data_IF_837892284211
#
_entry.id   IF_837892284211
#
_cell.length_a   1.000
_cell.length_b   1.000
_cell.length_c   1.000
_cell.angle_alpha   90.00
_cell.angle_beta   90.00
_cell.angle_gamma   90.00
#
_symmetry.space_group_name_H-M   'P 1'
#
loop_
_entity.id
_entity.type
_entity.pdbx_description
1 polymer ?
#
# COMPACT_ATOMS: atom_id res chain seq x y z
N UNK A 1 -12.96 -21.81 1.16
CA UNK A 1 -12.31 -21.09 0.60
C UNK A 1 -13.17 -19.82 1.80
N UNK A 2 -12.32 -18.82 2.17
CA UNK A 2 -13.05 -17.64 2.89
C UNK A 2 -13.85 -16.61 1.74
N UNK A 3 -14.61 -15.94 1.76
CA UNK A 3 -15.06 -14.74 0.90
C UNK A 3 -14.07 -13.92 0.11
N UNK A 4 -13.41 -13.53 1.26
CA UNK A 4 -12.31 -12.55 0.86
C UNK A 4 -11.52 -13.22 -0.11
N UNK A 5 -11.13 -14.54 -0.05
CA UNK A 5 -10.08 -15.19 -0.94
C UNK A 5 -10.94 -15.25 -2.47
N UNK A 6 -12.38 -15.06 -2.85
CA UNK A 6 -13.15 -15.24 -3.88
C UNK A 6 -13.11 -14.09 -4.29
N UNK A 7 -13.60 -13.08 -3.23
CA UNK A 7 -13.35 -11.41 -3.64
C UNK A 7 -12.37 -11.39 -4.22
N UNK A 8 -10.85 -11.96 -4.00
CA UNK A 8 -9.59 -10.99 -4.47
C UNK A 8 -9.55 -11.65 -5.78
N UNK A 9 -9.46 -13.05 -5.92
CA UNK A 9 -9.61 -13.85 -7.16
C UNK A 9 -10.21 -13.47 -8.69
N UNK A 10 -12.09 -12.86 -7.64
CA UNK A 10 -12.53 -11.56 -8.65
C UNK A 10 -12.30 -10.67 -9.32
N UNK A 11 -11.46 -9.76 -7.77
CA UNK A 11 -10.52 -8.62 -8.29
C UNK A 11 -9.47 -8.86 -9.33
N UNK A 12 -8.60 -9.62 -8.63
CA UNK A 12 -7.89 -9.59 -9.63
C UNK A 12 -7.68 -9.99 -11.28
N UNK A 13 -9.18 -10.77 -11.30
CA UNK A 13 -9.68 -10.73 -12.85
C UNK A 13 -9.86 -9.09 -13.50
N UNK A 14 -11.11 -9.02 -13.03
CA UNK A 14 -10.93 -7.51 -12.82
C UNK A 14 -10.28 -6.52 -13.15
N UNK A 15 -9.23 -6.86 -12.23
CA UNK A 15 -7.98 -5.94 -12.68
C UNK A 15 -7.19 -6.20 -13.61
N UNK A 16 -6.94 -7.43 -14.19
CA UNK A 16 -6.35 -7.89 -15.59
C UNK A 16 -7.45 -7.37 -16.72
N UNK A 17 -8.31 -7.64 -16.74
CA UNK A 17 -9.44 -7.18 -17.83
C UNK A 17 -9.31 -5.52 -18.19
N UNK A 18 -9.26 -4.43 -16.95
CA UNK A 18 -9.33 -3.34 -16.64
C UNK A 18 -8.14 -2.35 -16.41
N UNK A 19 -7.10 -3.23 -16.36
CA UNK A 19 -6.35 -2.66 -15.54
C UNK A 19 -4.62 -3.39 -16.73
N UNK A 20 -3.57 -2.77 -16.59
CA UNK A 20 -2.64 -3.00 -16.93
C UNK A 20 -1.67 -2.60 -16.10
N UNK A 21 -1.40 -3.37 -15.63
CA UNK A 21 -0.61 -3.35 -13.63
C UNK A 21 0.38 -4.15 -14.37
N UNK A 22 1.68 -3.13 -13.94
CA UNK A 22 2.99 -3.49 -13.49
C UNK A 22 3.39 -3.49 -11.94
N UNK A 23 3.41 -4.70 -11.83
CA UNK A 23 4.23 -5.03 -10.07
C UNK A 23 5.06 -5.11 -10.18
N UNK A 24 6.13 -4.41 -8.74
CA UNK A 24 6.99 -4.57 -8.36
C UNK A 24 7.46 -5.01 -7.09
N UNK A 25 8.37 -6.02 -6.13
CA UNK A 25 8.74 -5.87 -4.99
C UNK A 25 7.60 -7.16 -4.30
N UNK A 26 7.07 -7.57 -5.12
CA UNK A 26 5.88 -8.81 -4.28
C UNK A 26 7.16 -9.71 -3.36
N UNK A 27 8.23 -10.03 -3.62
CA UNK A 27 9.35 -10.99 -2.81
C UNK A 27 9.62 -10.00 -1.32
N UNK A 28 9.51 -8.88 -1.71
CA UNK A 28 9.24 -7.99 -0.10
C UNK A 28 8.28 -8.54 0.79
N UNK A 29 7.41 -9.16 0.07
CA UNK A 29 5.93 -9.22 1.06
C UNK A 29 6.15 -10.66 2.26
N UNK A 30 6.27 -10.78 3.74
CA UNK A 30 6.47 -11.75 4.49
C UNK A 30 4.90 -12.57 4.32
N UNK A 31 5.37 -13.75 4.38
CA UNK A 31 4.06 -15.00 3.99
C UNK A 31 3.64 -15.17 5.10
N UNK A 32 3.70 -15.05 6.45
CA UNK A 32 2.95 -15.28 7.47
C UNK A 32 3.45 -14.02 8.65
N UNK A 33 2.47 -14.02 9.90
CA UNK A 33 2.69 -13.10 11.08
C UNK A 33 2.40 -11.66 10.36
N UNK A 34 2.25 -10.48 11.72
CA UNK A 34 1.31 -9.65 11.63
C UNK A 34 2.31 -8.80 10.71
N UNK A 35 1.45 -7.78 10.08
CA UNK A 35 2.23 -6.82 8.98
C UNK A 35 1.32 -5.79 8.38
N UNK A 36 1.60 -4.50 8.49
CA UNK A 36 0.89 -3.39 8.40
C UNK A 36 1.35 -2.66 6.98
N UNK A 37 0.50 -3.05 6.16
CA UNK A 37 0.66 -2.33 4.49
C UNK A 37 0.25 -0.84 4.60
N UNK A 38 1.09 -0.66 4.48
CA UNK A 38 1.19 1.13 4.18
C UNK A 38 0.92 1.93 2.53
N UNK A 39 -0.17 2.18 2.06
CA UNK A 39 -0.27 2.67 0.65
C UNK A 39 -1.05 4.10 0.73
N UNK A 40 -0.34 5.03 -0.73
CA UNK A 40 -0.91 6.49 -0.93
C UNK A 40 -2.51 5.89 -1.09
N UNK A 41 -3.44 7.14 -0.84
CA UNK A 41 -4.63 7.05 -1.36
C UNK A 41 -5.11 8.08 -2.31
N UNK A 42 -5.36 7.81 -3.67
CA UNK A 42 -5.63 9.10 -4.24
C UNK A 42 -6.93 8.44 -4.70
N UNK A 43 -7.46 7.93 -5.24
CA UNK A 43 -8.90 7.35 -5.60
C UNK A 43 -9.37 6.18 -4.98
N UNK A 44 -10.70 5.46 -5.21
CA UNK A 44 -11.41 5.25 -4.15
C UNK A 44 -10.53 3.39 -4.63
N UNK A 45 -10.45 3.18 -5.57
CA UNK A 45 -9.58 1.85 -6.49
C UNK A 45 -8.33 1.33 -5.94
N UNK A 46 -7.47 2.56 -5.58
CA UNK A 46 -5.96 2.40 -5.53
C UNK A 46 -6.12 1.20 -4.12
N UNK A 47 -6.41 1.45 -3.06
CA UNK A 47 -6.38 0.13 -1.63
C UNK A 47 -6.75 -1.23 -2.25
N UNK A 48 -7.60 -1.40 -3.20
CA UNK A 48 -8.13 -2.49 -3.65
C UNK A 48 -7.19 -3.12 -4.68
N UNK A 49 -6.51 -2.31 -5.48
CA UNK A 49 -5.62 -2.68 -6.39
C UNK A 49 -4.15 -3.22 -5.55
N UNK A 50 -3.88 -2.68 -4.63
CA UNK A 50 -2.70 -2.74 -3.72
C UNK A 50 -3.06 -4.61 -2.95
N UNK A 51 -4.18 -4.48 -2.30
CA UNK A 51 -4.75 -5.43 -1.74
C UNK A 51 -4.79 -6.71 -2.63
N UNK A 52 -5.17 -6.53 -3.77
CA UNK A 52 -5.52 -7.62 -4.54
C UNK A 52 -3.74 -8.30 -5.22
N UNK A 53 -2.94 -8.19 -4.42
CA UNK A 53 -1.80 -8.61 -4.71
C UNK A 53 -1.03 -9.10 -3.95
N UNK A 54 -1.85 -8.76 -2.29
CA UNK A 54 -1.22 -9.82 -1.11
C UNK A 54 -2.23 -10.70 -0.98
N UNK A 55 -1.65 -11.96 -0.57
CA UNK A 55 -2.03 -13.37 -0.90
C UNK A 55 -2.32 -14.03 0.61
N UNK A 56 -2.67 -13.23 1.39
CA UNK A 56 -2.75 -13.07 2.82
C UNK A 56 -4.14 -12.07 3.41
N UNK A 57 -4.44 -12.97 4.43
CA UNK A 57 -5.87 -12.44 5.24
C UNK A 57 -5.48 -10.69 5.42
N UNK A 58 -6.26 -9.70 4.65
CA UNK A 58 -6.26 -8.34 4.62
C UNK A 58 -7.34 -7.37 5.35
N UNK A 59 -7.22 -7.05 6.39
CA UNK A 59 -8.18 -6.13 7.36
C UNK A 59 -7.75 -4.67 7.34
N UNK A 60 -8.67 -4.10 6.24
CA UNK A 60 -8.86 -3.00 5.83
C UNK A 60 -9.48 -1.74 6.40
N UNK A 61 -8.92 -0.42 6.80
CA UNK A 61 -9.97 0.52 7.28
C UNK A 61 -10.47 1.37 6.41
N UNK A 62 -12.33 1.35 6.94
CA UNK A 62 -13.11 2.19 6.24
C UNK A 62 -13.30 3.08 6.98
N UNK A 63 -13.95 4.79 6.17
CA UNK A 63 -14.78 5.35 6.89
C UNK A 63 -16.26 4.89 7.44
N UNK A 64 -16.33 5.84 8.79
CA UNK A 64 -17.43 5.08 9.11
C UNK A 64 -19.11 5.02 8.09
N UNK A 65 -18.86 6.32 7.69
CA UNK A 65 -20.07 6.87 6.77
C UNK A 65 -20.25 5.57 5.66
N UNK A 66 -19.59 4.95 5.42
CA UNK A 66 -19.51 3.77 4.44
C UNK A 66 -20.21 2.67 4.53
N UNK A 67 -20.73 2.63 6.23
CA UNK A 67 -21.32 1.88 6.97
C UNK A 67 -22.79 1.74 6.73
N UNK A 68 -23.43 3.28 6.73
CA UNK A 68 -24.88 3.92 7.14
C UNK A 68 -25.56 2.99 5.74
N UNK A 69 -24.98 2.64 4.88
CA UNK A 69 -26.12 2.00 3.38
C UNK A 69 -25.88 0.13 4.03
N UNK A 70 -27.29 0.08 4.50
CA UNK A 70 -26.77 -1.81 4.87
C UNK A 70 -26.17 -2.80 4.12
N UNK A 71 -26.69 -3.00 3.04
CA UNK A 71 -25.95 -3.34 1.59
C UNK A 71 -24.39 -3.93 1.68
N UNK A 72 -23.74 -2.65 1.48
CA UNK A 72 -22.28 -1.68 1.51
C UNK A 72 -22.18 -2.36 3.12
N UNK A 73 -22.29 -2.04 3.87
CA UNK A 73 -22.02 -2.19 5.45
C UNK A 73 -21.54 -3.98 5.41
N UNK A 74 -22.69 -5.03 5.02
CA UNK A 74 -22.55 -6.14 4.55
C UNK A 74 -21.25 -6.68 3.95
N UNK A 75 -21.14 -5.88 2.69
CA UNK A 75 -19.88 -6.33 1.78
C UNK A 75 -18.78 -6.22 2.71
N UNK A 76 -18.69 -4.75 3.08
CA UNK A 76 -17.30 -4.46 3.35
C UNK A 76 -16.75 -4.80 4.78
N UNK A 77 -18.13 -5.04 5.57
CA UNK A 77 -17.56 -6.22 6.70
C UNK A 77 -17.11 -7.97 6.25
N UNK A 78 -17.78 -8.27 5.05
CA UNK A 78 -17.42 -9.60 4.61
C UNK A 78 -16.38 -9.75 3.55
N UNK A 79 -15.90 -8.36 3.27
CA UNK A 79 -14.36 -8.33 2.77
C UNK A 79 -13.18 -8.01 4.01
N UNK A 80 -13.75 -8.07 5.42
CA UNK A 80 -13.12 -7.97 6.44
C UNK A 80 -12.09 -6.66 7.00
N UNK A 81 -13.10 -5.36 6.53
CA UNK A 81 -12.84 -4.08 6.76
C UNK A 81 -13.53 -3.62 8.48
N UNK A 82 -12.95 -2.28 8.79
CA UNK A 82 -13.97 -2.08 9.92
C UNK A 82 -13.66 -0.57 9.50
N UNK A 83 -14.57 0.17 10.65
CA UNK A 83 -15.04 1.55 10.46
C UNK A 83 -14.37 2.52 11.28
N UNK A 84 -13.70 3.46 10.87
CA UNK A 84 -13.12 4.68 11.45
C UNK A 84 -13.78 6.01 10.96
N UNK A 85 -13.66 6.49 12.26
CA UNK A 85 -13.85 8.14 12.04
C UNK A 85 -12.37 8.74 11.91
N UNK A 86 -12.93 9.98 10.74
CA UNK A 86 -11.94 10.40 10.36
C UNK A 86 -11.72 11.64 11.12
N UNK A 87 -10.60 12.47 11.12
CA UNK A 87 -10.81 13.85 11.97
C UNK A 87 -10.09 13.95 13.44
N UNK A 88 -10.46 12.45 14.24
CA UNK A 88 -10.53 12.48 15.27
C UNK A 88 -9.93 11.17 15.70
N UNK A 89 -9.33 11.60 17.30
CA UNK A 89 -8.40 10.02 17.73
C UNK A 89 -9.51 8.92 17.86
N UNK A 90 -9.80 7.85 17.25
CA UNK A 90 -10.53 6.37 17.16
C UNK A 90 -9.95 5.65 17.69
N UNK A 91 -10.09 5.58 18.87
CA UNK A 91 -9.55 4.65 20.27
C UNK A 91 -9.71 3.26 19.57
N UNK A 92 -11.44 3.06 19.48
CA UNK A 92 -12.09 1.85 18.80
C UNK A 92 -11.05 1.41 17.40
N UNK A 93 -10.75 1.63 16.69
CA UNK A 93 -9.76 1.93 15.43
C UNK A 93 -9.20 1.42 15.61
N UNK A 94 -7.86 2.29 16.68
CA UNK A 94 -6.88 1.68 17.33
C UNK A 94 -6.73 0.45 18.24
N UNK A 95 -7.71 -0.23 18.74
CA UNK A 95 -8.09 -1.61 19.26
C UNK A 95 -8.11 -1.79 18.14
N UNK A 96 -9.37 -1.92 17.47
CA UNK A 96 -9.28 -2.96 16.53
C UNK A 96 -7.58 -3.54 15.51
N UNK A 97 -7.23 -2.45 15.45
CA UNK A 97 -6.07 -2.28 14.45
C UNK A 97 -4.48 -3.43 15.18
N UNK A 98 -4.64 -3.17 16.90
CA UNK A 98 -3.63 -3.90 17.41
C UNK A 98 -4.25 -5.11 17.46
N UNK A 99 -5.72 -5.93 17.73
CA UNK A 99 -6.25 -6.88 17.55
C UNK A 99 -6.09 -7.84 16.09
N UNK A 100 -6.10 -6.83 15.47
CA UNK A 100 -5.80 -7.43 13.68
C UNK A 100 -4.47 -8.62 13.79
N UNK A 101 -3.48 -7.50 14.13
CA UNK A 101 -2.09 -7.63 13.99
C UNK A 101 -1.89 -8.72 15.27
N UNK A 102 -2.38 -8.47 15.99
CA UNK A 102 -2.51 -10.09 17.16
C UNK A 102 -2.60 -11.29 16.52
N UNK A 103 -3.80 -11.43 15.72
CA UNK A 103 -4.41 -12.61 15.10
C UNK A 103 -3.39 -12.55 13.81
N UNK A 104 -2.06 -11.99 13.73
CA UNK A 104 -1.18 -12.52 12.79
C UNK A 104 -1.63 -12.26 11.11
N UNK A 105 -2.74 -11.17 10.93
CA UNK A 105 -3.38 -10.33 9.71
C UNK A 105 -2.73 -9.71 9.77
N UNK A 106 -2.85 -9.24 8.05
CA UNK A 106 -2.25 -8.25 7.77
C UNK A 106 -3.25 -6.75 7.50
N UNK A 107 -2.76 -5.94 8.01
CA UNK A 107 -3.62 -4.27 8.03
C UNK A 107 -3.24 -3.69 7.21
N UNK A 108 -4.43 -3.05 6.53
CA UNK A 108 -3.96 -2.74 5.13
C UNK A 108 -4.81 -0.61 5.49
N UNK A 109 -3.68 -0.03 5.19
CA UNK A 109 -4.28 1.85 5.61
C UNK A 109 -3.72 2.59 5.11
N UNK A 110 -4.39 3.50 4.71
CA UNK A 110 -3.59 4.95 4.39
C UNK A 110 -3.41 5.92 5.08
N UNK A 111 -2.01 6.00 5.32
CA UNK A 111 -1.38 7.11 6.54
C UNK A 111 -2.02 8.05 6.65
N UNK A 112 -2.58 9.02 5.61
CA UNK A 112 -2.66 10.08 4.76
C UNK A 112 -4.79 10.34 5.62
N UNK A 113 -5.05 9.33 5.59
CA UNK A 113 -6.29 8.87 6.66
C UNK A 113 -6.99 10.02 5.92
N UNK A 114 -7.00 10.36 4.33
CA UNK A 114 -8.20 10.46 3.50
C UNK A 114 -7.99 10.37 1.85
N UNK A 115 -8.26 10.60 1.00
CA UNK A 115 -8.30 10.72 -0.14
C UNK A 115 -7.45 12.04 -0.51
N UNK A 116 -6.27 11.85 -1.69
CA UNK A 116 -5.93 13.02 -2.14
C UNK A 116 -6.39 13.97 -3.19
N UNK A 117 -6.34 15.17 -2.91
CA UNK A 117 -7.27 15.62 -4.02
C UNK A 117 -6.69 16.13 -4.95
N UNK A 118 -4.67 16.02 -4.97
CA UNK A 118 -4.60 16.57 -5.96
C UNK A 118 -3.62 15.60 -6.46
N UNK A 119 -3.67 14.21 -6.09
CA UNK A 119 -3.12 12.85 -6.94
C UNK A 119 -1.88 12.90 -6.71
N UNK A 120 -1.40 13.71 -5.40
CA UNK A 120 -0.37 13.68 -4.51
C UNK A 120 0.00 13.04 -3.24
N UNK A 121 0.53 12.40 -3.05
CA UNK A 121 0.73 12.64 -1.35
C UNK A 121 0.46 13.31 -0.62
N UNK A 122 -0.22 13.48 0.40
CA UNK A 122 -0.18 14.44 1.69
C UNK A 122 0.08 14.09 2.86
N UNK A 123 -0.08 15.05 3.73
CA UNK A 123 0.97 14.88 5.18
C UNK A 123 0.15 13.83 6.25
N UNK A 124 1.16 12.53 6.36
CA UNK A 124 0.75 11.52 6.98
C UNK A 124 0.26 11.67 8.68
N UNK A 125 -0.79 10.93 8.68
CA UNK A 125 -1.21 11.17 10.45
C UNK A 125 -0.96 9.99 11.17
N UNK A 126 -0.28 10.79 12.42
CA UNK A 126 0.40 9.56 13.40
C UNK A 126 -0.74 8.22 14.28
N UNK A 127 -1.50 8.44 13.73
CA UNK A 127 -2.13 6.58 14.48
C UNK A 127 -2.04 5.67 13.97
N UNK A 128 -1.19 5.83 12.39
CA UNK A 128 -0.80 4.08 12.34
C UNK A 128 0.71 4.15 12.86
N UNK A 129 1.65 5.18 12.56
CA UNK A 129 2.72 5.20 13.86
C UNK A 129 2.76 4.73 14.88
N UNK A 130 1.48 5.07 15.91
CA UNK A 130 1.42 4.65 16.93
C UNK A 130 0.71 2.96 16.90
N UNK A 131 0.14 2.62 16.03
CA UNK A 131 -0.39 1.43 16.17
C UNK A 131 0.87 0.47 15.99
N UNK A 132 2.13 0.55 15.13
CA UNK A 132 3.31 -0.02 14.58
C UNK A 132 4.03 0.07 15.66
N UNK A 133 4.56 1.03 16.82
CA UNK A 133 4.82 0.85 17.67
C UNK A 133 4.79 0.25 18.43
N UNK A 134 3.39 -0.07 18.92
CA UNK A 134 2.68 -0.46 19.81
C UNK A 134 2.66 -2.35 19.51
N UNK A 135 2.34 -2.72 18.28
CA UNK A 135 2.38 -4.15 17.87
C UNK A 135 3.62 -4.23 17.83
N UNK A 136 4.59 -3.62 17.27
CA UNK A 136 6.08 -4.23 16.87
C UNK A 136 5.97 -4.72 15.50
N UNK A 137 4.71 -4.66 14.86
CA UNK A 137 4.68 -5.57 13.09
C UNK A 137 5.71 -4.74 12.37
N UNK A 138 5.74 -5.40 11.65
CA UNK A 138 6.86 -4.65 10.49
C UNK A 138 5.67 -4.09 9.72
N UNK A 139 5.94 -3.09 8.53
CA UNK A 139 5.54 -2.00 8.10
C UNK A 139 6.16 -2.41 6.97
N UNK A 140 5.47 -2.23 5.90
CA UNK A 140 5.33 -2.52 4.03
C UNK A 140 5.15 -1.44 3.90
N UNK A 141 5.81 -0.52 2.92
CA UNK A 141 5.56 0.41 2.15
C UNK A 141 4.59 0.10 1.09
N UNK A 142 3.97 0.60 0.37
CA UNK A 142 3.35 0.10 -1.19
C UNK A 142 2.98 1.24 -1.69
N UNK A 143 3.28 1.34 -3.21
CA UNK A 143 3.15 2.73 -3.57
C UNK A 143 2.20 2.18 -5.00
N UNK A 144 1.44 2.91 -5.47
CA UNK A 144 0.29 2.85 -6.41
C UNK A 144 -0.05 4.18 -6.76
N UNK A 145 0.32 4.02 -9.18
CA UNK A 145 0.26 5.48 -9.15
C UNK A 145 -0.52 5.22 -10.78
N UNK A 146 -1.05 5.99 -11.48
CA UNK A 146 -1.69 6.22 -12.94
C UNK A 146 -2.80 5.31 -12.69
N UNK A 147 -3.59 4.70 -11.70
CA UNK A 147 -4.85 5.15 -11.51
C UNK A 147 -5.68 6.27 -11.23
N UNK A 148 -5.23 7.11 -12.12
CA UNK A 148 -6.29 8.23 -11.44
C UNK A 148 -6.95 8.70 -12.55
N UNK A 149 -6.60 8.12 -13.37
CA UNK A 149 -6.80 8.08 -15.08
C UNK A 149 -8.12 6.91 -15.32
N UNK A 150 -7.69 6.58 -14.20
CA UNK A 150 -8.91 5.13 -14.57
C UNK A 150 -10.72 5.41 -15.32
N UNK A 151 -11.45 6.42 -14.72
CA UNK A 151 -12.88 6.46 -15.01
C UNK A 151 -12.64 6.98 -16.65
N UNK A 152 -11.80 7.83 -16.79
CA UNK A 152 -11.80 8.43 -18.44
C UNK A 152 -11.18 7.27 -19.16
N UNK A 153 -9.99 6.29 -18.91
CA UNK A 153 -9.93 5.12 -19.84
C UNK A 153 -11.09 3.90 -19.84
N UNK A 154 -11.51 3.93 -18.54
CA UNK A 154 -13.28 2.59 -18.67
C UNK A 154 -14.23 3.51 -19.72
N UNK A 155 -14.31 4.74 -19.56
CA UNK A 155 -15.18 5.52 -20.79
C UNK A 155 -15.17 5.07 -22.05
N UNK A 156 -13.72 5.20 -22.23
CA UNK A 156 -12.80 5.20 -24.01
C UNK A 156 -12.77 3.41 -23.88
N UNK A 157 -13.00 2.57 -23.52
CA UNK A 157 -13.18 1.09 -23.43
C UNK A 157 -11.60 0.88 -23.53
N UNK A 158 -10.73 1.67 -22.61
CA UNK A 158 -9.29 1.03 -22.84
C UNK A 158 -8.91 1.16 -21.36
N UNK A 159 -7.74 -0.03 -20.93
CA UNK A 159 -6.96 -0.36 -19.99
C UNK A 159 -6.43 0.98 -19.37
N UNK A 160 -6.30 0.92 -18.31
CA UNK A 160 -5.39 2.09 -17.62
C UNK A 160 -4.12 1.35 -17.02
N UNK A 161 -2.82 2.22 -17.71
CA UNK A 161 -1.53 1.77 -16.83
C UNK A 161 -1.84 1.64 -15.64
N UNK A 162 -1.20 0.92 -14.44
CA UNK A 162 -1.09 1.37 -13.39
C UNK A 162 0.39 0.85 -12.70
N UNK A 163 0.80 1.60 -11.78
CA UNK A 163 2.05 0.70 -11.07
C UNK A 163 1.95 0.68 -10.00
N UNK A 164 2.23 -0.81 -9.05
CA UNK A 164 2.15 -1.00 -8.06
C UNK A 164 3.72 -1.31 -7.55
N UNK A 165 3.95 -0.77 -6.51
CA UNK A 165 5.46 -1.58 -5.96
C UNK A 165 5.24 -1.49 -4.12
N UNK A 166 5.81 -2.67 -4.07
CA UNK A 166 6.15 -3.19 -2.76
C UNK A 166 7.69 -2.80 -2.31
N UNK A 167 7.83 -1.51 -1.45
CA UNK A 167 9.29 -1.54 -0.70
C UNK A 167 9.44 -2.43 -0.32
N UNK A 168 10.70 -2.51 0.99
CA UNK A 168 11.44 -3.69 1.46
C UNK A 168 10.77 -2.86 2.98
N UNK A 169 10.03 -4.30 3.77
CA UNK A 169 9.86 -3.90 5.07
C UNK A 169 10.68 -3.64 6.04
N UNK A 170 10.22 -2.53 6.88
CA UNK A 170 10.42 -2.34 7.92
C UNK A 170 9.88 -2.09 9.53
N UNK A 171 10.31 -2.16 10.66
CA UNK A 171 9.83 -1.32 11.98
C UNK A 171 10.08 0.00 12.26
N UNK A 172 9.34 0.49 13.50
CA UNK A 172 9.34 1.64 14.14
C UNK A 172 10.06 1.51 15.52
N UNK A 173 11.26 1.67 15.61
CA UNK A 173 11.33 1.75 16.68
C UNK A 173 12.02 2.80 17.99
N UNK A 174 11.10 3.57 18.84
CA UNK A 174 11.18 4.98 19.25
C UNK A 174 12.26 4.42 20.12
N UNK A 175 12.84 3.39 20.54
CA UNK A 175 13.95 3.36 21.58
C UNK A 175 13.36 2.80 22.87
N UNK A 176 13.93 3.39 24.20
CA UNK A 176 13.86 3.28 25.58
C UNK A 176 13.14 4.20 25.57
N UNK A 177 12.00 3.98 26.62
CA UNK A 177 11.16 5.53 27.51
C UNK A 177 9.99 5.76 26.96
N UNK A 178 9.41 6.66 27.36
CA UNK A 178 7.64 6.97 27.14
C UNK A 178 8.01 7.59 25.76
N UNK A 179 7.20 7.02 24.96
CA UNK A 179 6.78 7.67 23.24
C UNK A 179 6.18 9.06 23.51
N UNK A 180 7.05 9.84 23.08
CA UNK A 180 6.39 11.39 22.70
C UNK A 180 5.68 11.46 21.77
N UNK A 181 5.15 13.07 21.48
CA UNK A 181 4.29 13.10 20.23
C UNK A 181 5.16 13.53 18.96
N UNK A 182 6.08 14.15 19.49
CA UNK A 182 7.33 14.62 18.45
C UNK A 182 7.96 13.63 17.82
N UNK A 183 8.34 11.91 18.51
CA UNK A 183 8.81 11.05 17.74
C UNK A 183 7.14 10.20 17.37
N UNK A 184 6.57 10.53 17.39
CA UNK A 184 5.10 9.71 16.18
C UNK A 184 5.26 10.76 15.10
N UNK A 185 4.94 12.10 15.57
CA UNK A 185 4.89 12.77 14.24
C UNK A 185 6.25 12.48 13.46
N UNK A 186 7.67 12.22 14.25
CA UNK A 186 8.57 12.00 12.68
C UNK A 186 8.88 10.66 12.61
N UNK A 187 8.47 9.58 13.03
CA UNK A 187 8.00 8.10 12.65
C UNK A 187 7.03 7.91 11.54
N UNK A 188 6.11 9.63 11.84
CA UNK A 188 4.96 9.40 10.57
C UNK A 188 5.79 9.68 9.10
N UNK A 189 6.56 10.74 9.38
CA UNK A 189 7.43 11.33 8.59
C UNK A 189 8.32 10.22 7.87
N UNK A 190 8.78 9.42 8.25
CA UNK A 190 9.86 8.67 8.12
C UNK A 190 8.99 7.13 7.33
N UNK A 191 8.20 6.82 7.69
CA UNK A 191 7.29 5.82 6.82
C UNK A 191 6.55 6.51 5.82
N UNK A 192 6.09 8.10 5.79
CA UNK A 192 5.47 8.40 4.63
C UNK A 192 6.54 8.46 3.60
N UNK A 193 8.18 8.57 4.20
CA UNK A 193 9.18 9.05 2.76
C UNK A 193 9.55 7.89 2.08
N UNK A 194 9.02 6.53 3.01
CA UNK A 194 9.49 5.33 2.34
C UNK A 194 8.39 4.79 1.09
N UNK A 195 7.41 5.35 1.44
CA UNK A 195 6.40 5.22 0.53
C UNK A 195 6.64 6.56 -0.84
N UNK A 196 7.25 7.56 -0.64
CA UNK A 196 7.50 8.95 -1.87
C UNK A 196 8.66 8.41 -2.25
N UNK A 197 10.04 7.39 -1.90
CA UNK A 197 10.69 6.90 -2.77
C UNK A 197 10.35 6.07 -3.42
N UNK A 198 9.06 5.44 -3.45
CA UNK A 198 8.50 4.48 -4.47
C UNK A 198 8.16 5.21 -5.50
N UNK A 199 8.00 6.14 -5.45
CA UNK A 199 6.99 7.23 -6.56
C UNK A 199 7.83 7.92 -7.15
N UNK A 200 7.03 8.09 -8.45
CA UNK A 200 7.80 9.58 -9.19
C UNK A 200 7.70 10.75 -8.59
N UNK A 201 8.68 11.49 -8.66
CA UNK A 201 8.44 13.17 -8.39
C UNK A 201 7.44 13.71 -8.19
N UNK A 202 6.45 13.48 -9.28
CA UNK A 202 5.50 14.32 -9.73
C UNK A 202 4.10 13.64 -8.40
N UNK A 203 4.16 12.59 -7.90
CA UNK A 203 3.32 12.02 -7.30
C UNK A 203 3.46 12.25 -5.18
N UNK A 204 5.04 12.86 -5.34
CA UNK A 204 5.33 13.03 -3.74
C UNK A 204 4.64 13.90 -3.10
N UNK A 205 4.27 14.93 -3.70
CA UNK A 205 3.74 15.87 -2.88
C UNK A 205 4.00 16.70 -1.98
N UNK A 206 3.35 16.35 -0.04
CA UNK A 206 4.10 16.71 0.86
C UNK A 206 5.81 16.48 1.39
N UNK A 207 5.94 15.12 0.17
CA UNK A 207 7.17 14.05 0.62
C UNK A 207 8.10 14.58 -0.66
N UNK A 208 7.64 15.69 -1.35
CA UNK A 208 8.49 16.09 -2.77
C UNK A 208 10.11 16.29 -2.62
N UNK A 209 10.29 16.67 -1.48
CA UNK A 209 12.32 16.92 -1.19
C UNK A 209 12.51 15.47 -0.51
N UNK A 210 12.96 14.48 -0.95
CA UNK A 210 13.50 13.15 -0.45
C UNK A 210 14.92 13.31 0.22
N UNK A 211 15.73 14.58 -0.08
CA UNK A 211 17.08 14.95 1.27
C UNK A 211 16.56 14.95 2.90
N UNK A 212 14.70 15.80 2.81
CA UNK A 212 14.38 15.61 4.08
C UNK A 212 14.37 14.74 4.47
N UNK A 213 14.22 13.05 4.01
CA UNK A 213 13.61 12.43 4.62
C UNK A 213 14.70 11.46 5.88
N UNK A 214 14.62 11.22 6.81
CA UNK A 214 15.47 10.79 7.64
C UNK A 214 15.33 9.13 8.18
N UNK A 215 15.84 8.53 8.89
CA UNK A 215 15.84 6.80 9.28
C UNK A 215 16.15 6.54 10.76
N UNK A 216 15.50 7.80 11.58
CA UNK A 216 16.36 7.36 13.03
C UNK A 216 15.67 6.37 14.01
N UNK A 217 14.44 6.53 13.39
CA UNK A 217 13.43 5.64 14.11
C UNK A 217 13.31 4.16 12.94
N UNK A 218 13.50 4.37 11.59
CA UNK A 218 13.22 3.08 11.36
C UNK A 218 14.56 1.87 11.02
N UNK A 219 13.75 0.79 11.22
CA UNK A 219 14.74 -0.40 11.28
C UNK A 219 14.34 -1.35 10.28
N UNK A 220 15.94 -1.50 9.01
CA UNK A 220 15.44 -2.68 8.22
C UNK A 220 14.47 -3.75 9.04
N UNK A 221 13.50 -4.91 8.12
CA UNK A 221 13.44 -6.46 8.26
C UNK A 221 13.79 -6.89 7.45
N UNK A 222 14.89 -8.36 7.71
CA UNK A 222 15.13 -8.91 6.40
C UNK A 222 14.25 -9.90 6.43
N UNK A 223 14.30 -9.89 4.74
CA UNK A 223 12.68 -10.33 4.56
C UNK A 223 12.72 -12.63 4.06
N UNK A 224 12.51 -12.86 5.14
CA UNK A 224 12.24 -14.58 4.86
C UNK A 224 12.39 -15.22 4.15
N UNK A 225 12.57 -14.33 2.69
CA UNK A 225 12.05 -15.18 1.18
C UNK A 225 13.39 -15.40 0.88
N UNK A 226 14.18 -16.31 0.89
CA UNK A 226 15.16 -16.44 -0.09
C UNK A 226 14.95 -15.68 -1.83
N UNK A 227 16.02 -14.70 -2.21
CA UNK A 227 16.20 -14.38 -3.84
C UNK A 227 15.18 -15.30 -4.45
N UNK A 228 14.60 -15.34 -5.11
CA UNK A 228 14.04 -16.31 -6.10
C UNK A 228 15.03 -15.56 -7.11
N UNK A 229 15.77 -16.68 -8.08
CA UNK A 229 16.92 -16.45 -8.85
C UNK A 229 15.85 -16.30 -10.26
N UNK A 230 16.60 -14.54 -10.83
CA UNK A 230 15.39 -13.89 -11.67
C UNK A 230 15.23 -14.97 -13.01
N UNK A 231 13.66 -15.73 -12.90
CA UNK A 231 13.54 -15.99 -14.28
C UNK A 231 13.94 -14.93 -15.43
N UNK A 232 14.93 -15.47 -16.13
CA UNK A 232 15.55 -14.56 -17.23
C UNK A 232 14.53 -14.16 -18.26
N UNK A 233 14.57 -12.50 -18.18
CA UNK A 233 14.10 -11.87 -19.04
C UNK A 233 14.96 -12.30 -20.30
N UNK A 234 14.00 -13.07 -21.64
CA UNK A 234 14.24 -13.47 -22.72
C UNK A 234 14.15 -12.29 -23.76
N UNK A 235 15.28 -12.00 -23.96
CA UNK A 235 15.25 -10.60 -24.89
C UNK A 235 14.68 -11.56 -26.29
N UNK A 236 13.75 -10.97 -26.54
CA UNK A 236 13.57 -10.41 -27.78
C UNK A 236 14.41 -9.40 -28.63
N UNK A 237 15.48 -10.24 -29.21
CA UNK A 237 16.42 -10.45 -29.70
C UNK A 237 15.85 -9.30 -31.18
N UNK A 238 15.78 -8.32 -31.65
CA UNK A 238 15.50 -7.94 -33.10
C UNK A 238 16.44 -7.61 -33.78
N UNK A 239 17.10 -8.94 -34.38
CA UNK A 239 17.56 -8.88 -36.09
C UNK A 239 17.00 -8.13 -37.19
N UNK A 240 17.38 -6.77 -37.01
CA UNK A 240 17.13 -6.57 -38.46
C UNK A 240 18.69 -5.87 -38.80
N UNK A 241 19.52 -6.70 -39.95
CA UNK A 241 20.26 -6.32 -40.23
C UNK A 241 20.48 -6.77 -41.42
N UNK A 242 20.34 -5.71 -42.62
CA UNK A 242 20.43 -6.06 -44.25
C UNK A 242 20.55 -4.78 -44.74
N UNK A 243 21.35 -4.02 -44.98
CA UNK A 243 21.69 -3.16 -45.95
C UNK A 243 22.58 -2.78 -46.31
N UNK A 244 23.03 -3.85 -48.16
CA UNK A 244 24.23 -3.64 -48.45
C UNK A 244 24.20 -2.86 -49.70
N UNK A 245 25.14 -1.68 -49.70
CA UNK A 245 25.57 -0.39 -50.75
C UNK A 245 26.90 -1.30 -51.29
N UNK A 246 26.52 -1.73 -52.48
CA UNK A 246 27.21 -1.56 -53.59
C UNK A 246 27.89 -0.04 -54.26
N UNK A 247 28.63 -0.16 -54.44
CA UNK A 247 29.52 1.45 -55.62
C UNK A 247 30.78 1.77 -54.85
#
# INVERSE_FOLDING_TARGET
>A
MTFQRFANAVLRLLIKLLLDCEVDGLENLPEEGPLIAVQNHMISIDTVIGAAFIDREIVGMSKVENYSNPLLSVLFKAYGTFPVRRGEVDRQALRTSLTVLKEGKVLMAAPEGTRSKTNTLQKGKDGLSYVAVKSGAPIIPVAVWGQEEFWNQLRRLRRTRVKVVFGRPFVLDPGAGRLTREQLTQMTHEMMYRIAALMPAEYRGFYSDLSAATEEYVRPVESSRRPQPSLGRKGRGTVFSKGGVRG
#
